data_IF_350732459137
#
_entry.id   IF_350732459137
#
_cell.length_a   1.000
_cell.length_b   1.000
_cell.length_c   1.000
_cell.angle_alpha   90.00
_cell.angle_beta   90.00
_cell.angle_gamma   90.00
#
_symmetry.space_group_name_H-M   'P 1'
#
loop_
_entity.id
_entity.type
_entity.pdbx_description
1 polymer ?
#
# COMPACT_ATOMS: atom_id res chain seq x y z
N UNK A 1 -7.32 9.74 12.84
CA UNK A 1 -9.39 9.86 13.81
C UNK A 1 -8.69 11.00 14.29
N UNK A 2 -10.21 11.97 14.71
CA UNK A 2 -10.10 13.09 15.50
C UNK A 2 -11.09 12.56 16.31
N UNK A 3 -10.44 12.98 17.59
CA UNK A 3 -11.26 13.08 18.81
C UNK A 3 -12.40 14.47 19.21
N UNK A 4 -13.45 14.85 18.95
CA UNK A 4 -14.25 16.05 18.91
C UNK A 4 -14.32 15.61 20.42
N UNK A 5 -14.21 16.15 21.84
CA UNK A 5 -14.74 16.78 22.86
C UNK A 5 -14.25 16.31 24.25
N UNK A 6 -12.94 16.31 24.14
CA UNK A 6 -11.97 16.49 25.53
C UNK A 6 -10.91 17.45 25.29
N UNK A 7 -10.40 17.77 26.19
CA UNK A 7 -9.14 18.99 26.37
C UNK A 7 -8.41 17.56 26.35
N UNK A 8 -7.38 16.89 25.69
CA UNK A 8 -6.78 15.97 25.72
C UNK A 8 -5.35 17.07 25.81
N UNK A 9 -4.71 16.53 26.95
CA UNK A 9 -3.32 17.28 27.58
C UNK A 9 -2.30 16.95 26.08
N UNK A 10 -0.93 18.06 25.58
CA UNK A 10 -0.37 17.97 24.37
C UNK A 10 0.74 16.98 25.32
N UNK A 11 0.59 15.83 26.52
CA UNK A 11 1.72 15.49 26.68
C UNK A 11 0.43 13.57 26.72
N UNK A 12 -0.27 13.70 26.63
CA UNK A 12 -0.93 12.69 26.77
C UNK A 12 -1.23 11.97 25.27
N UNK A 13 -1.83 13.33 24.21
CA UNK A 13 -1.60 13.32 22.74
C UNK A 13 -0.16 12.96 22.07
N UNK A 14 1.15 13.81 22.49
CA UNK A 14 1.73 12.90 22.08
C UNK A 14 2.46 11.79 22.52
N UNK A 15 2.19 11.02 23.50
CA UNK A 15 2.80 9.15 23.99
C UNK A 15 1.51 8.29 23.26
N UNK A 16 0.30 8.96 22.97
CA UNK A 16 -0.89 8.10 22.42
C UNK A 16 -0.21 8.07 20.62
N UNK A 17 0.45 8.90 20.04
CA UNK A 17 1.02 9.24 18.23
C UNK A 17 2.13 8.42 18.67
N UNK A 18 3.04 8.06 19.63
CA UNK A 18 4.31 7.84 19.52
C UNK A 18 3.94 5.97 20.10
N UNK A 19 2.91 5.97 21.28
CA UNK A 19 2.41 4.41 21.24
C UNK A 19 1.99 4.21 19.90
N UNK A 20 0.79 5.08 19.07
CA UNK A 20 0.28 4.38 17.87
C UNK A 20 1.59 3.91 16.64
N UNK A 21 2.94 4.11 17.04
CA UNK A 21 3.86 3.26 15.88
C UNK A 21 3.55 1.53 16.03
N UNK A 22 3.08 1.29 17.66
CA UNK A 22 2.89 0.01 17.33
C UNK A 22 1.73 -0.65 17.24
N UNK A 23 0.76 -0.07 16.56
CA UNK A 23 -0.53 -0.05 15.80
C UNK A 23 -0.64 -0.88 14.48
N UNK A 24 0.81 -0.63 13.94
CA UNK A 24 1.20 -1.45 12.58
C UNK A 24 1.09 -2.70 12.86
N UNK A 25 0.87 -3.77 13.86
CA UNK A 25 1.12 -4.80 14.29
C UNK A 25 -0.06 -5.60 14.79
N UNK A 26 -1.47 -5.14 14.56
CA UNK A 26 -2.36 -5.66 15.02
C UNK A 26 -3.94 -5.12 14.67
N UNK A 27 -4.24 -4.10 13.44
CA UNK A 27 -4.80 -3.91 13.14
C UNK A 27 -5.32 -4.70 11.50
N UNK A 28 -5.43 -5.86 12.03
CA UNK A 28 -6.23 -6.91 10.77
C UNK A 28 -8.05 -6.28 10.84
N UNK A 29 -7.70 -4.77 10.74
CA UNK A 29 -9.39 -4.16 9.97
C UNK A 29 -9.95 -4.66 8.99
N UNK A 30 -9.64 -5.94 8.01
CA UNK A 30 -10.03 -6.30 6.79
C UNK A 30 -10.02 -7.92 7.87
N UNK A 31 -11.18 -7.43 8.96
CA UNK A 31 -12.02 -9.33 8.95
C UNK A 31 -11.89 -9.95 8.25
N UNK A 32 -11.29 -11.24 7.12
CA UNK A 32 -11.38 -12.37 6.40
C UNK A 32 -12.67 -12.32 6.46
N UNK A 33 -13.42 -11.42 6.02
CA UNK A 33 -15.23 -11.90 5.28
C UNK A 33 -14.50 -12.44 3.80
N UNK A 34 -14.42 -13.35 4.19
CA UNK A 34 -14.29 -14.72 2.35
C UNK A 34 -15.68 -14.14 2.61
N UNK A 35 -15.96 -13.11 1.62
CA UNK A 35 -17.24 -13.22 1.13
C UNK A 35 -17.07 -14.46 -0.23
N UNK A 36 -17.65 -15.35 -0.11
CA UNK A 36 -18.44 -16.60 -0.76
C UNK A 36 -18.92 -16.12 -2.25
N UNK A 37 -18.09 -15.37 -2.82
CA UNK A 37 -18.29 -15.21 -4.37
C UNK A 37 -18.09 -16.59 -5.09
N UNK A 38 -19.47 -16.43 -5.65
CA UNK A 38 -19.51 -17.63 -6.53
C UNK A 38 -18.44 -18.61 -7.42
N UNK A 39 -18.41 -19.34 -8.36
CA UNK A 39 -17.76 -19.80 -8.98
C UNK A 39 -17.07 -19.32 -10.56
N UNK A 40 -17.22 -18.09 -10.36
CA UNK A 40 -17.36 -17.13 -11.46
C UNK A 40 -16.23 -16.05 -11.01
N UNK A 41 -15.17 -16.27 -10.43
CA UNK A 41 -13.66 -15.69 -9.79
C UNK A 41 -12.86 -15.59 -10.59
N UNK A 42 -12.53 -14.42 -11.06
CA UNK A 42 -11.14 -14.08 -12.14
C UNK A 42 -9.93 -14.99 -10.79
N UNK A 43 -9.85 -15.03 -9.99
CA UNK A 43 -9.16 -15.73 -8.74
C UNK A 43 -8.72 -14.90 -7.97
N UNK A 44 -7.88 -15.18 -7.15
CA UNK A 44 -7.22 -14.74 -5.80
C UNK A 44 -6.68 -13.93 -5.79
N UNK A 45 -6.55 -12.59 -4.93
CA UNK A 45 -5.91 -11.51 -5.04
C UNK A 45 -5.39 -11.38 -3.25
N UNK A 46 -4.02 -11.30 -2.82
CA UNK A 46 -3.82 -11.04 -1.82
C UNK A 46 -3.11 -9.67 -1.26
N UNK A 47 -3.76 -9.03 -0.39
CA UNK A 47 -3.83 -7.55 0.17
C UNK A 47 -2.86 -7.81 1.51
N UNK A 48 -1.69 -6.98 0.60
CA UNK A 48 -0.29 -7.30 2.16
C UNK A 48 -1.03 -5.39 2.95
N UNK A 49 -2.05 -6.46 3.64
CA UNK A 49 -2.18 -5.52 5.13
C UNK A 49 -1.57 -4.22 5.60
N UNK A 50 -1.41 -2.90 5.31
CA UNK A 50 -0.79 -2.23 5.60
C UNK A 50 -1.57 -1.13 6.72
N UNK A 51 -2.95 -1.24 6.36
CA UNK A 51 -3.72 -0.43 6.84
C UNK A 51 -4.86 -0.23 5.24
N UNK A 52 -5.01 -0.96 5.20
CA UNK A 52 -5.82 -1.12 4.15
C UNK A 52 -7.07 -0.57 3.87
N UNK A 53 -7.90 0.42 3.15
CA UNK A 53 -9.11 1.16 3.30
C UNK A 53 -9.98 -0.25 2.74
N UNK A 54 -11.00 -0.21 3.32
CA UNK A 54 -12.55 -0.80 2.89
C UNK A 54 -12.79 -1.24 1.42
N UNK A 55 -12.76 0.37 1.14
CA UNK A 55 -12.99 0.56 0.02
C UNK A 55 -12.43 0.03 -1.58
N UNK A 56 -10.73 -0.26 -1.06
CA UNK A 56 -9.86 -1.46 -1.95
C UNK A 56 -10.53 -2.44 -2.15
N UNK A 57 -10.41 -3.27 -0.93
CA UNK A 57 -11.03 -4.69 -1.03
C UNK A 57 -12.81 -4.58 -1.79
N UNK A 58 -13.56 -3.42 -1.73
CA UNK A 58 -14.65 -3.54 -2.22
C UNK A 58 -14.69 -3.48 -3.35
N UNK A 59 -13.56 -2.47 -4.44
CA UNK A 59 -13.44 -2.30 -5.32
C UNK A 59 -12.78 -3.79 -6.33
N UNK A 60 -11.92 -4.97 -5.54
CA UNK A 60 -11.28 -5.64 -6.00
C UNK A 60 -12.37 -6.79 -6.38
N UNK A 61 -13.38 -6.78 -5.41
CA UNK A 61 -14.69 -7.71 -5.67
C UNK A 61 -15.79 -7.00 -6.17
N UNK A 62 -16.13 -6.13 -6.40
CA UNK A 62 -16.72 -5.39 -7.79
C UNK A 62 -16.41 -6.18 -9.29
N UNK A 63 -14.97 -6.21 -9.45
CA UNK A 63 -13.97 -7.02 -10.19
C UNK A 63 -13.81 -8.48 -10.29
N UNK A 64 -14.53 -9.01 -9.42
CA UNK A 64 -14.66 -10.58 -9.17
C UNK A 64 -13.69 -11.02 -8.82
N UNK A 65 -12.68 -10.36 -8.08
CA UNK A 65 -11.51 -11.04 -7.29
C UNK A 65 -12.12 -11.54 -6.16
N UNK A 66 -11.55 -12.87 -5.34
CA UNK A 66 -11.77 -12.93 -4.27
C UNK A 66 -10.25 -12.53 -3.32
N UNK A 67 -10.53 -11.77 -2.71
CA UNK A 67 -9.73 -10.86 -1.32
C UNK A 67 -8.90 -12.06 -0.44
N UNK A 68 -7.68 -11.70 0.16
CA UNK A 68 -7.22 -12.54 0.99
C UNK A 68 -6.20 -11.49 1.77
N UNK A 69 -6.53 -10.95 3.26
CA UNK A 69 -5.29 -9.97 3.97
C UNK A 69 -4.31 -11.16 4.38
N UNK A 70 -3.38 -10.34 3.89
CA UNK A 70 -1.86 -11.16 4.09
C UNK A 70 -1.17 -10.15 5.59
N UNK A 71 -0.93 -10.37 6.34
CA UNK A 71 -0.14 -9.79 7.29
C UNK A 71 1.05 -9.31 7.03
N UNK A 72 1.69 -8.40 7.42
CA UNK A 72 2.39 -7.74 7.09
C UNK A 72 4.28 -8.23 7.56
N UNK A 73 3.79 -9.43 8.31
CA UNK A 73 4.73 -10.07 8.98
C UNK A 73 5.06 -11.54 8.22
N UNK A 74 4.07 -11.88 7.39
CA UNK A 74 4.55 -13.09 6.39
C UNK A 74 5.81 -12.87 5.35
N UNK A 75 5.91 -14.60 5.55
CA UNK A 75 6.94 -14.49 4.88
C UNK A 75 6.78 -14.73 3.45
N UNK A 76 7.91 -14.06 2.23
CA UNK A 76 7.76 -14.54 1.04
C UNK A 76 6.93 -15.79 0.06
N UNK A 77 7.95 -16.73 1.15
CA UNK A 77 7.47 -18.16 1.09
C UNK A 77 5.96 -18.65 1.32
N UNK A 78 5.59 -18.27 2.04
CA UNK A 78 4.56 -18.18 2.77
C UNK A 78 3.49 -18.18 1.65
N UNK A 79 3.48 -16.67 1.09
CA UNK A 79 2.47 -15.51 0.23
C UNK A 79 2.46 -16.46 -1.32
N UNK A 80 3.95 -16.72 -1.43
CA UNK A 80 4.07 -17.55 -2.79
C UNK A 80 2.92 -18.66 -3.16
N UNK A 81 3.02 -19.49 -1.44
CA UNK A 81 2.58 -20.88 -1.40
C UNK A 81 0.83 -20.31 -1.78
N UNK A 82 0.32 -19.20 -1.21
CA UNK A 82 -0.99 -19.41 -1.43
C UNK A 82 -1.71 -19.07 -2.74
N UNK A 83 -1.13 -19.21 -3.66
CA UNK A 83 -2.05 -19.52 -5.13
C UNK A 83 -2.81 -18.56 -5.36
N UNK A 84 -1.83 -17.22 -5.23
CA UNK A 84 -2.74 -16.36 -5.09
C UNK A 84 -2.36 -15.35 -7.05
N UNK A 85 -3.24 -14.67 -7.66
CA UNK A 85 -2.79 -14.13 -9.46
C UNK A 85 -2.10 -12.91 -8.84
N UNK A 86 -2.17 -12.32 -8.26
CA UNK A 86 -0.66 -11.31 -8.05
C UNK A 86 -1.43 -10.54 -6.08
N UNK A 87 -0.41 -9.58 -5.92
CA UNK A 87 -0.56 -9.15 -4.30
C UNK A 87 -1.11 -7.46 -4.49
N UNK A 88 -1.69 -7.21 -4.09
CA UNK A 88 -2.39 -5.55 -3.73
C UNK A 88 -1.52 -4.74 -2.57
N UNK A 89 -0.47 -3.91 -2.50
CA UNK A 89 0.31 -3.71 -1.08
C UNK A 89 -0.46 -2.84 -1.09
N UNK A 90 -1.38 -2.58 0.08
CA UNK A 90 -2.13 -1.08 0.50
C UNK A 90 -1.71 -0.18 0.72
N UNK A 91 -2.23 0.58 1.06
CA UNK A 91 -2.35 2.02 1.89
C UNK A 91 -1.94 1.91 3.13
N UNK A 92 -1.21 3.07 3.57
CA UNK A 92 -0.89 2.76 4.97
C UNK A 92 -0.45 4.01 5.93
N UNK A 93 -0.51 4.44 7.08
CA UNK A 93 0.29 5.24 7.95
C UNK A 93 2.03 5.27 7.97
N UNK A 94 2.18 6.08 8.22
CA UNK A 94 3.78 6.10 8.47
C UNK A 94 5.16 6.50 7.82
N UNK A 95 5.89 5.66 7.76
CA UNK A 95 7.39 6.19 6.92
C UNK A 95 7.65 5.41 6.07
N UNK A 96 7.50 5.07 5.23
CA UNK A 96 7.84 3.66 4.57
C UNK A 96 9.32 3.05 4.48
N UNK A 97 10.56 4.08 5.50
CA UNK A 97 11.74 3.93 5.21
C UNK A 97 11.86 2.50 6.36
N UNK A 98 10.64 3.35 7.68
CA UNK A 98 11.30 1.78 8.86
C UNK A 98 9.98 0.47 8.77
N UNK A 99 10.18 0.23 7.24
CA UNK A 99 9.20 -1.55 7.33
C UNK A 99 10.06 -2.12 6.67
N UNK A 100 11.59 -2.29 6.91
CA UNK A 100 12.31 -3.04 6.18
C UNK A 100 12.19 -4.78 5.88
N UNK A 101 11.19 -5.08 7.40
CA UNK A 101 10.92 -6.40 6.93
C UNK A 101 9.95 -6.48 5.94
N UNK A 102 9.37 -5.67 5.61
CA UNK A 102 8.09 -5.48 4.56
C UNK A 102 8.78 -5.25 2.86
N UNK A 103 9.82 -4.76 3.44
CA UNK A 103 10.30 -3.98 1.95
C UNK A 103 11.20 -5.41 1.31
N UNK A 104 12.06 -6.21 2.61
CA UNK A 104 12.45 -7.33 1.80
C UNK A 104 11.55 -8.56 1.05
N UNK A 105 10.86 -8.65 2.02
CA UNK A 105 9.58 -9.69 1.91
C UNK A 105 8.87 -9.23 0.22
N UNK A 106 8.75 -7.91 -0.09
CA UNK A 106 8.19 -7.35 -1.27
C UNK A 106 9.59 -7.94 -2.62
N UNK A 107 10.82 -7.53 -1.66
CA UNK A 107 11.88 -7.43 -2.73
C UNK A 107 12.15 -9.11 -3.45
N UNK A 108 11.53 -9.84 -2.86
CA UNK A 108 11.94 -11.28 -2.56
C UNK A 108 10.81 -11.78 -3.89
N UNK A 109 9.52 -10.76 -3.74
CA UNK A 109 8.05 -11.23 -4.30
C UNK A 109 8.06 -11.01 -5.59
N UNK A 110 9.07 -10.00 -6.00
CA UNK A 110 9.04 -9.25 -7.39
C UNK A 110 9.66 -10.59 -8.47
N UNK A 111 9.17 -10.16 -9.57
CA UNK A 111 9.71 -11.54 -10.34
C UNK A 111 9.12 -13.00 -10.42
N UNK A 112 8.50 -13.05 -9.15
CA UNK A 112 7.28 -14.31 -9.04
C UNK A 112 5.98 -14.35 -9.12
N UNK A 113 5.55 -12.96 -8.76
CA UNK A 113 4.02 -13.01 -8.82
C UNK A 113 4.15 -11.38 -9.24
N UNK A 114 2.92 -10.70 -9.86
CA UNK A 114 2.75 -9.56 -10.03
C UNK A 114 1.81 -8.71 -8.63
N UNK A 115 2.50 -7.55 -8.57
CA UNK A 115 2.67 -7.05 -7.83
C UNK A 115 2.34 -5.27 -8.09
N UNK A 116 1.01 -4.77 -7.04
CA UNK A 116 0.54 -3.36 -7.67
C UNK A 116 0.82 -3.16 -5.97
N UNK A 117 0.86 -1.49 -6.07
CA UNK A 117 1.17 -0.63 -4.69
C UNK A 117 0.34 0.85 -4.83
N UNK A 118 -0.47 0.33 -3.91
CA UNK A 118 -1.41 1.94 -3.12
C UNK A 118 -0.70 2.94 -2.46
N UNK A 119 -0.37 4.11 -2.23
CA UNK A 119 0.45 5.22 -1.66
C UNK A 119 1.62 4.44 -0.88
N UNK A 120 1.64 4.31 0.47
CA UNK A 120 2.38 3.62 1.20
C UNK A 120 2.72 2.19 0.32
N UNK A 121 1.66 1.90 -0.34
CA UNK A 121 2.76 0.11 -0.59
C UNK A 121 3.24 0.51 -2.18
N UNK A 122 2.67 1.78 -2.80
CA UNK A 122 3.81 1.95 -4.07
C UNK A 122 5.39 2.63 -4.16
N UNK A 123 5.29 3.01 -2.25
CA UNK A 123 6.45 3.45 -2.00
C UNK A 123 7.34 2.27 -1.19
N UNK A 124 6.53 1.77 -1.07
CA UNK A 124 7.66 0.51 -0.81
C UNK A 124 7.84 -0.31 -1.65
N UNK A 125 7.08 -0.54 -2.35
CA UNK A 125 6.97 -1.33 -3.82
C UNK A 125 8.69 -0.58 -4.26
N UNK A 126 8.48 0.65 -4.49
CA UNK A 126 9.67 1.27 -5.06
C UNK A 126 10.84 1.65 -4.08
N UNK A 127 11.00 1.05 -2.85
CA UNK A 127 12.29 1.33 -2.08
C UNK A 127 12.44 -0.33 -2.48
N UNK A 128 11.67 -1.52 -2.50
CA UNK A 128 11.89 -2.92 -3.06
C UNK A 128 12.96 -3.04 -4.33
N UNK A 129 12.38 -2.22 -5.02
CA UNK A 129 13.42 -1.65 -6.26
C UNK A 129 14.18 -1.21 -6.70
N UNK A 130 14.81 -0.91 -5.04
CA UNK A 130 15.86 0.34 -5.51
C UNK A 130 16.01 1.88 -5.74
N UNK A 131 14.87 2.13 -5.65
CA UNK A 131 14.45 3.25 -5.71
C UNK A 131 14.61 4.18 -4.58
N UNK A 132 14.59 5.69 -4.02
CA UNK A 132 14.57 6.25 -3.07
C UNK A 132 13.37 6.50 -2.78
N UNK A 133 13.27 6.75 -1.27
CA UNK A 133 12.01 7.88 -1.17
C UNK A 133 12.56 8.73 0.18
N UNK A 134 11.91 10.32 -0.27
CA UNK A 134 11.96 11.63 0.53
C UNK A 134 11.10 11.60 1.22
N UNK A 135 10.76 12.20 2.51
CA UNK A 135 10.04 12.89 3.17
C UNK A 135 9.96 14.48 1.98
N UNK A 136 8.53 14.56 2.10
CA UNK A 136 7.98 16.27 1.45
C UNK A 136 8.22 17.13 2.54
N UNK A 137 8.55 18.30 2.34
CA UNK A 137 8.34 19.84 3.55
C UNK A 137 6.51 19.49 3.97
N UNK A 138 6.28 19.80 3.21
CA UNK A 138 4.87 19.94 3.36
C UNK A 138 3.74 18.90 2.82
N UNK A 139 4.19 17.46 2.37
CA UNK A 139 3.79 16.36 1.76
C UNK A 139 2.36 17.07 1.05
N UNK A 140 1.29 15.98 0.41
CA UNK A 140 0.70 16.25 -1.00
C UNK A 140 -1.07 15.73 0.42
N UNK A 141 -2.07 16.68 0.59
CA UNK A 141 -3.15 16.88 1.23
C UNK A 141 -4.31 17.35 0.48
N UNK A 142 -4.94 16.47 -0.34
CA UNK A 142 -6.01 16.87 -0.98
C UNK A 142 -6.69 16.45 -1.62
N UNK A 143 -8.22 16.31 -2.07
CA UNK A 143 -8.43 15.94 -3.11
C UNK A 143 -8.70 16.60 -4.61
N UNK A 144 -7.84 17.17 -5.10
CA UNK A 144 -7.72 18.62 -6.28
C UNK A 144 -6.41 18.69 -6.80
N UNK A 145 -5.66 17.72 -6.52
CA UNK A 145 -4.44 17.47 -7.17
C UNK A 145 -4.27 17.31 -8.53
N UNK A 146 -3.63 17.76 -9.07
CA UNK A 146 -3.26 17.63 -10.91
C UNK A 146 -2.44 16.37 -10.67
N UNK A 147 -2.02 15.59 -11.86
CA UNK A 147 -1.07 14.86 -12.03
C UNK A 147 -1.21 14.46 -13.83
N UNK A 148 -0.09 15.07 -14.13
CA UNK A 148 0.19 14.57 -15.50
C UNK A 148 0.30 13.36 -15.95
N UNK A 149 -0.08 12.74 -17.08
CA UNK A 149 -0.14 11.06 -17.08
C UNK A 149 1.16 10.94 -18.60
N UNK A 150 2.46 10.47 -18.36
CA UNK A 150 3.15 10.69 -19.68
C UNK A 150 2.65 10.38 -21.10
N UNK A 151 2.59 10.75 -21.89
CA UNK A 151 2.10 10.00 -23.54
C UNK A 151 0.54 10.42 -23.39
N UNK A 152 -0.34 10.59 -22.64
CA UNK A 152 -1.68 11.23 -22.57
C UNK A 152 -1.50 12.71 -22.01
N UNK A 153 -2.22 13.57 -22.91
CA UNK A 153 -1.80 14.84 -23.13
C UNK A 153 -2.92 15.12 -22.21
N UNK A 154 -3.50 14.76 -21.25
CA UNK A 154 -4.21 15.49 -19.96
C UNK A 154 -3.76 15.36 -18.75
N UNK A 155 -4.20 16.23 -18.11
CA UNK A 155 -3.92 16.15 -16.41
C UNK A 155 -4.87 15.89 -16.19
N UNK A 156 -4.73 14.51 -14.93
CA UNK A 156 -5.85 14.28 -14.22
C UNK A 156 -6.26 14.85 -12.74
N UNK A 157 -7.37 15.27 -12.31
CA UNK A 157 -7.33 15.37 -10.78
C UNK A 157 -7.49 14.68 -9.55
N UNK A 158 -6.75 14.15 -8.58
CA UNK A 158 -6.42 13.29 -8.11
C UNK A 158 -6.67 13.67 -6.43
N UNK A 159 -7.14 12.58 -5.59
CA UNK A 159 -7.03 12.82 -4.25
C UNK A 159 -5.65 11.96 -3.75
N UNK A 160 -4.92 12.91 -2.89
CA UNK A 160 -3.67 12.50 -2.48
C UNK A 160 -3.76 13.03 -0.77
N UNK A 161 -2.98 11.98 -0.27
CA UNK A 161 -2.57 11.99 1.19
C UNK A 161 -1.14 11.30 1.31
N UNK A 162 -0.41 12.03 1.65
CA UNK A 162 1.12 11.23 1.88
C UNK A 162 1.91 12.55 2.08
N UNK A 163 2.83 11.71 2.91
CA UNK A 163 3.84 13.22 3.46
C UNK A 163 5.38 12.33 2.90
N UNK A 164 5.52 11.41 1.96
CA UNK A 164 6.42 10.88 1.50
C UNK A 164 6.63 10.42 0.10
N UNK A 165 7.45 10.74 -0.79
CA UNK A 165 7.13 10.36 -2.35
C UNK A 165 8.77 9.96 -2.59
N UNK A 166 8.23 9.36 -3.98
CA UNK A 166 9.46 8.24 -4.95
C UNK A 166 10.36 9.81 -5.50
N UNK A 167 11.80 9.51 -5.09
CA UNK A 167 12.52 10.57 -6.06
C UNK A 167 12.48 10.29 -7.21
N UNK A 168 11.97 11.41 -8.31
CA UNK A 168 12.00 11.19 -9.70
C UNK A 168 12.99 10.67 -10.67
N UNK A 169 14.11 11.31 -9.97
CA UNK A 169 16.07 10.75 -10.78
C UNK A 169 16.13 9.57 -10.23
N UNK A 170 15.50 8.94 -9.33
CA UNK A 170 16.05 7.42 -9.27
C UNK A 170 15.38 6.71 -10.38
N UNK A 171 13.95 7.00 -10.56
CA UNK A 171 13.39 6.31 -11.98
C UNK A 171 14.30 6.37 -13.20
N UNK A 172 14.71 7.43 -13.48
CA UNK A 172 15.79 7.24 -14.85
C UNK A 172 17.00 5.85 -15.15
N UNK A 173 16.85 5.20 -14.07
CA UNK A 173 17.55 4.33 -13.78
C UNK A 173 16.98 2.83 -13.88
N UNK A 174 15.84 2.89 -13.76
CA UNK A 174 14.88 1.39 -13.61
C UNK A 174 14.64 1.42 -15.60
N UNK A 175 15.27 0.62 -15.69
CA UNK A 175 14.56 -0.32 -16.96
C UNK A 175 13.95 -1.63 -16.30
N UNK A 176 12.25 -1.20 -16.02
CA UNK A 176 11.23 -2.53 -15.83
C UNK A 176 11.36 -3.35 -17.48
N UNK A 177 11.59 -5.02 -16.54
CA UNK A 177 11.26 -5.43 -17.96
C UNK A 177 10.39 -5.99 -18.08
N UNK A 178 10.51 -5.20 -19.69
CA UNK A 178 9.02 -4.93 -20.22
C UNK A 178 8.74 -6.55 -20.43
N UNK A 179 7.83 -7.12 -20.13
CA UNK A 179 7.61 -8.64 -20.65
C UNK A 179 6.63 -8.40 -21.40
N UNK A 180 6.94 -8.55 -22.97
CA UNK A 180 5.99 -8.38 -23.76
C UNK A 180 4.92 -9.50 -23.65
N UNK A 181 3.67 -9.04 -23.43
CA UNK A 181 2.35 -9.92 -23.63
C UNK A 181 1.91 -9.93 -25.41
#
# INVERSE_FOLDING_TARGET
MFAIGQEIDKDSLVNLVMNARDIIGDNSALTAGSLNLGDDTVGKVGILDLGAKQSIVNVLNKLNFQTVAISPKESAENILSMNLKGILISNGPGDPRSLEGVINTVQKLIGNIPIFGICLGHQILSLACGLTVKKLEFGHHGSNHPVEIKGIKKALITAQNHGFAVDAVSYTHLTLPTSSW
#
